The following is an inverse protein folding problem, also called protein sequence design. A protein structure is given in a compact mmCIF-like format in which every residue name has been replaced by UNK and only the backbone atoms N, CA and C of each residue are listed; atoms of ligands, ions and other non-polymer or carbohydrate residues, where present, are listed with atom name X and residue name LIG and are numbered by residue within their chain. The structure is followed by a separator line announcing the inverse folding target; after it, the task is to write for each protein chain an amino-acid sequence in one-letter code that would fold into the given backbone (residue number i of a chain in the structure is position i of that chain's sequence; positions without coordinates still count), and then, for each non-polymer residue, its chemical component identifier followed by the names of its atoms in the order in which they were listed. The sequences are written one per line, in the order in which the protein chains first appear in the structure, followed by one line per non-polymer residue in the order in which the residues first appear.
data_IF_077002281578
#
_entry.id   IF_077002281578
#
_cell.length_a   1.000
_cell.length_b   1.000
_cell.length_c   1.000
_cell.angle_alpha   90.00
_cell.angle_beta   90.00
_cell.angle_gamma   90.00
#
_symmetry.space_group_name_H-M   'P 1'
#
loop_
_entity.id
_entity.type
_entity.pdbx_description
1 polymer ?
#
# COMPACT_ATOMS: atom_id res chain seq x y z
N UNK A 1 -19.71 -3.97 23.33
CA UNK A 1 -18.86 -5.04 22.34
C UNK A 1 -19.10 -4.56 21.32
N UNK A 2 -18.93 -3.78 19.93
CA UNK A 2 -19.71 -3.97 18.59
C UNK A 2 -19.76 -5.32 17.74
N UNK A 3 -20.51 -5.62 16.79
CA UNK A 3 -20.87 -7.74 16.64
C UNK A 3 -20.10 -7.19 15.50
N UNK A 4 -18.79 -8.07 15.58
CA UNK A 4 -17.73 -8.28 15.08
C UNK A 4 -18.75 -8.76 12.91
N UNK A 5 -18.43 -7.91 12.51
CA UNK A 5 -18.97 -8.29 10.76
C UNK A 5 -18.33 -9.49 10.30
N UNK A 6 -19.72 -10.20 10.28
CA UNK A 6 -19.65 -11.42 9.14
C UNK A 6 -19.09 -11.39 7.80
N UNK A 7 -17.96 -11.73 7.41
CA UNK A 7 -17.37 -12.33 5.95
C UNK A 7 -18.25 -13.27 5.68
N UNK A 8 -18.46 -13.74 4.30
CA UNK A 8 -18.18 -14.99 4.05
C UNK A 8 -17.17 -15.07 2.76
N UNK A 9 -16.75 -16.56 3.32
CA UNK A 9 -15.44 -17.07 2.49
C UNK A 9 -15.87 -16.81 0.66
N UNK A 10 -16.67 -16.66 0.35
CA UNK A 10 -16.76 -16.21 -0.91
C UNK A 10 -16.88 -14.43 -1.56
N UNK A 11 -17.38 -13.96 -0.60
CA UNK A 11 -16.91 -12.22 -0.73
C UNK A 11 -15.27 -12.72 -0.59
N UNK A 12 -14.72 -13.20 0.56
CA UNK A 12 -13.28 -12.80 0.86
C UNK A 12 -12.61 -13.38 -0.02
N UNK A 13 -13.31 -14.51 -1.04
CA UNK A 13 -12.41 -15.30 -2.12
C UNK A 13 -12.58 -13.74 -3.40
N UNK A 14 -13.22 -13.39 -3.53
CA UNK A 14 -13.68 -12.59 -4.64
C UNK A 14 -12.80 -11.27 -4.41
N UNK A 15 -12.90 -11.19 -3.42
CA UNK A 15 -11.89 -9.56 -3.26
C UNK A 15 -10.52 -10.08 -3.08
N UNK A 16 -10.57 -10.62 -2.76
CA UNK A 16 -8.99 -11.08 -2.59
C UNK A 16 -8.46 -11.55 -4.21
N UNK A 17 -9.28 -12.13 -5.10
CA UNK A 17 -8.78 -12.15 -6.44
C UNK A 17 -9.04 -11.33 -7.45
N UNK A 18 -9.98 -9.89 -7.02
CA UNK A 18 -9.52 -8.77 -7.43
C UNK A 18 -8.65 -7.80 -7.03
N UNK A 19 -7.88 -7.74 -5.67
CA UNK A 19 -7.31 -7.27 -5.15
C UNK A 19 -5.83 -7.59 -5.89
N UNK A 20 -5.36 -9.63 -6.17
CA UNK A 20 -4.49 -9.43 -6.62
C UNK A 20 -4.05 -9.31 -8.05
N UNK A 21 -5.12 -9.12 -9.03
CA UNK A 21 -5.11 -8.31 -10.20
C UNK A 21 -4.74 -7.44 -10.52
N UNK A 22 -5.28 -6.07 -9.24
CA UNK A 22 -4.61 -5.17 -9.20
C UNK A 22 -3.98 -5.23 -9.05
N UNK A 23 -3.08 -5.58 -7.88
CA UNK A 23 -1.73 -5.65 -7.35
C UNK A 23 -0.59 -5.94 -8.70
N UNK A 24 -0.86 -7.34 -9.23
CA UNK A 24 -0.29 -7.49 -9.98
C UNK A 24 0.50 -6.40 -11.38
N UNK A 25 -0.93 -5.82 -11.70
CA UNK A 25 -0.64 -4.84 -12.17
C UNK A 25 -0.17 -3.44 -12.19
N UNK A 26 -0.21 -3.17 -10.64
CA UNK A 26 0.84 -2.36 -9.96
C UNK A 26 2.03 -2.70 -9.92
N UNK A 27 2.46 -4.05 -9.78
CA UNK A 27 3.59 -4.14 -9.86
C UNK A 27 4.46 -4.16 -11.03
N UNK A 28 3.55 -3.99 -12.26
CA UNK A 28 4.19 -3.78 -13.96
C UNK A 28 4.25 -2.47 -13.84
N UNK A 29 3.22 -1.62 -13.80
CA UNK A 29 2.73 -0.08 -13.76
C UNK A 29 3.76 1.01 -13.09
N UNK A 30 4.03 0.46 -12.11
CA UNK A 30 4.22 1.23 -11.29
C UNK A 30 6.30 1.30 -11.64
N UNK A 31 6.83 2.01 -12.19
CA UNK A 31 8.25 2.81 -12.51
C UNK A 31 8.94 2.59 -10.89
N UNK A 32 10.04 1.34 -11.09
CA UNK A 32 11.04 1.34 -9.92
C UNK A 32 11.98 2.20 -9.67
N UNK A 33 12.95 2.69 -11.30
CA UNK A 33 13.57 3.66 -11.21
C UNK A 33 12.92 4.82 -10.60
N UNK A 34 11.55 5.48 -11.28
CA UNK A 34 11.15 6.59 -10.79
C UNK A 34 11.02 6.46 -8.96
N UNK A 35 10.14 5.66 -8.74
CA UNK A 35 9.75 5.42 -7.19
C UNK A 35 11.30 5.07 -6.23
N UNK A 36 11.91 4.70 -6.52
CA UNK A 36 13.19 4.43 -5.71
C UNK A 36 14.29 5.90 -5.76
N UNK A 37 13.83 6.69 -6.86
CA UNK A 37 14.19 8.11 -6.83
C UNK A 37 13.51 9.41 -6.00
N UNK A 38 12.28 8.83 -5.51
CA UNK A 38 11.72 9.86 -4.24
C UNK A 38 12.00 9.59 -3.30
N UNK A 39 12.83 11.02 -3.31
CA UNK A 39 13.41 11.21 -1.39
C UNK A 39 12.57 10.90 -0.23
N UNK A 40 12.33 10.29 0.64
CA UNK A 40 11.39 9.95 1.49
C UNK A 40 12.44 10.17 2.84
N UNK A 41 12.00 11.51 3.56
CA UNK A 41 12.72 11.93 4.93
C UNK A 41 12.02 11.30 6.12
N UNK A 42 12.05 10.69 6.48
CA UNK A 42 11.06 10.66 8.05
C UNK A 42 11.46 11.42 9.09
N UNK A 43 12.76 12.36 9.00
CA UNK A 43 12.45 13.51 9.42
C UNK A 43 11.24 14.53 9.38
N UNK A 44 10.84 14.90 7.90
CA UNK A 44 10.06 15.90 7.71
C UNK A 44 8.71 15.06 7.04
N UNK A 45 8.03 14.21 7.67
CA UNK A 45 6.74 13.76 8.01
C UNK A 45 5.64 14.76 7.67
N UNK A 46 5.60 15.41 6.83
CA UNK A 46 4.66 16.27 6.14
C UNK A 46 3.61 15.94 5.22
N UNK A 47 2.82 15.48 5.41
CA UNK A 47 1.71 15.30 4.14
C UNK A 47 1.69 16.19 3.21
N UNK A 48 1.76 17.47 3.05
CA UNK A 48 1.80 18.86 2.91
C UNK A 48 2.61 19.76 2.50
N UNK A 49 3.90 19.41 2.78
CA UNK A 49 5.31 19.83 2.13
C UNK A 49 6.14 19.63 1.14
N UNK A 50 5.43 18.93 0.45
CA UNK A 50 6.00 18.21 -1.27
C UNK A 50 7.36 18.72 -1.62
N UNK A 51 8.00 18.19 -0.60
CA UNK A 51 9.52 18.63 -1.09
C UNK A 51 9.87 16.81 -1.73
N UNK A 52 9.57 16.86 -2.52
CA UNK A 52 9.40 15.90 -3.75
C UNK A 52 9.81 16.10 -4.90
N UNK A 53 10.65 15.21 -5.70
CA UNK A 53 11.27 15.35 -6.81
C UNK A 53 9.55 15.01 -7.86
N UNK A 54 9.27 16.54 -8.36
CA UNK A 54 7.87 16.04 -8.74
C UNK A 54 8.22 15.31 -10.26
N UNK A 55 9.17 15.57 -11.04
CA UNK A 55 9.24 14.61 -12.31
C UNK A 55 9.45 12.84 -11.57
N UNK A 56 9.57 12.94 -10.58
CA UNK A 56 9.54 11.28 -10.28
C UNK A 56 8.25 11.02 -9.97
N UNK A 57 7.60 11.66 -8.80
CA UNK A 57 6.70 11.71 -8.04
C UNK A 57 5.25 11.53 -8.22
N UNK A 58 5.00 12.33 -9.56
CA UNK A 58 3.51 12.58 -10.86
C UNK A 58 3.52 11.75 -11.17
N UNK A 59 4.36 11.07 -11.86
CA UNK A 59 4.16 9.66 -12.76
C UNK A 59 3.70 8.57 -12.29
N UNK A 60 4.36 8.41 -10.93
CA UNK A 60 4.04 6.71 -10.16
C UNK A 60 2.71 7.60 -9.26
N UNK A 61 2.06 8.68 -8.87
CA UNK A 61 1.07 9.38 -8.83
C UNK A 61 0.44 8.76 -9.45
N UNK A 62 0.17 8.94 -10.94
CA UNK A 62 -0.38 9.02 -11.94
C UNK A 62 -1.00 7.74 -11.83
N UNK A 63 0.43 7.03 -12.43
CA UNK A 63 -0.24 5.21 -12.25
C UNK A 63 -0.99 4.69 -11.23
N UNK A 64 -0.92 5.16 -9.73
CA UNK A 64 -1.85 4.93 -8.69
C UNK A 64 -2.98 5.09 -8.82
N UNK A 65 -3.22 6.09 -9.33
CA UNK A 65 -4.99 6.84 -9.96
C UNK A 65 -5.40 6.12 -11.04
N UNK A 66 -4.45 5.89 -12.07
CA UNK A 66 -5.00 5.03 -13.30
C UNK A 66 -5.26 3.18 -13.01
N UNK A 67 -4.59 3.08 -12.05
CA UNK A 67 -5.00 1.49 -11.29
C UNK A 67 -6.41 1.77 -10.76
N UNK A 68 -6.67 2.79 -9.73
CA UNK A 68 -8.01 2.59 -9.40
C UNK A 68 -9.46 2.32 -10.59
N UNK A 69 -8.73 2.88 -11.96
CA UNK A 69 -9.93 2.73 -12.84
C UNK A 69 -9.71 1.11 -13.44
N UNK A 70 -8.76 0.19 -13.53
CA UNK A 70 -8.60 -1.01 -14.05
C UNK A 70 -9.29 -1.76 -14.08
N UNK A 71 -10.43 -1.75 -12.70
CA UNK A 71 -11.19 -2.68 -12.81
C UNK A 71 -12.09 -2.18 -11.25
N UNK A 72 -13.48 -2.77 -11.71
CA UNK A 72 -14.77 -2.05 -10.91
C UNK A 72 -14.51 -2.52 -9.29
N UNK A 73 -15.14 -1.92 -8.75
CA UNK A 73 -15.16 -2.49 -7.23
C UNK A 73 -14.24 -1.35 -5.84
N UNK A 74 -14.35 -1.98 -4.73
CA UNK A 74 -14.17 -1.01 -3.60
C UNK A 74 -12.66 -1.72 -3.40
N UNK A 75 -11.84 -0.89 -4.20
CA UNK A 75 -10.10 -0.51 -3.36
C UNK A 75 -9.47 0.86 -3.41
N UNK A 76 -8.33 1.09 -2.83
CA UNK A 76 -7.69 1.77 -2.74
C UNK A 76 -6.00 1.33 -3.06
N UNK A 77 -5.11 2.10 -3.19
CA UNK A 77 -3.80 1.68 -3.30
C UNK A 77 -3.08 3.00 -2.79
N UNK A 78 -2.05 2.08 -2.41
CA UNK A 78 -0.68 3.02 -1.85
C UNK A 78 0.81 2.44 -2.11
N UNK A 79 1.95 3.04 -2.37
CA UNK A 79 3.38 2.36 -2.32
C UNK A 79 3.92 3.04 -1.59
N UNK A 80 4.55 1.47 -0.90
CA UNK A 80 5.17 1.37 0.66
C UNK A 80 6.80 1.17 0.51
N UNK A 81 8.11 1.76 1.08
CA UNK A 81 9.20 1.27 1.28
C UNK A 81 9.80 1.01 2.68
N UNK A 82 11.01 -0.11 2.49
CA UNK A 82 11.32 -0.60 3.49
C UNK A 82 12.65 0.37 3.99
N UNK A 83 12.81 1.57 4.99
CA UNK A 83 13.77 2.20 5.66
C UNK A 83 14.30 1.16 6.61
N UNK A 84 15.56 1.88 6.96
CA UNK A 84 16.16 1.66 8.09
C UNK A 84 16.29 2.68 8.88
N UNK A 85 15.43 2.64 10.47
CA UNK A 85 15.64 3.15 12.00
C UNK A 85 16.22 2.95 12.78
N UNK A 86 16.80 3.94 13.68
CA UNK A 86 16.84 3.34 14.88
C UNK A 86 16.22 3.87 15.77
N UNK A 87 16.31 2.80 17.00
CA UNK A 87 15.10 3.11 18.47
C UNK A 87 16.27 3.81 19.29
N UNK A 88 15.50 3.51 20.70
CA UNK A 88 15.60 4.70 21.64
C UNK A 88 17.43 3.94 22.36
N UNK A 89 17.66 2.64 21.61
CA UNK A 89 18.42 2.22 22.42
C UNK A 89 19.42 2.54 21.24
N UNK A 90 19.59 2.69 19.92
CA UNK A 90 20.24 2.92 18.79
C UNK A 90 20.50 1.67 18.11
N UNK A 91 19.53 0.74 18.20
CA UNK A 91 19.42 -0.64 17.73
C UNK A 91 19.13 0.12 16.08
N UNK A 92 19.27 -0.76 14.76
CA UNK A 92 18.83 0.03 13.93
C UNK A 92 17.90 -1.29 13.41
N UNK A 93 16.64 -0.95 12.93
CA UNK A 93 15.36 -2.34 12.48
C UNK A 93 14.95 -1.78 11.02
N UNK A 94 14.51 -2.99 10.55
CA UNK A 94 13.95 -2.54 9.38
C UNK A 94 12.42 -2.11 9.54
N UNK A 95 12.01 -1.08 9.31
CA UNK A 95 10.52 -0.70 8.92
C UNK A 95 9.93 0.09 7.63
N UNK A 96 9.04 0.07 7.92
CA UNK A 96 7.91 0.53 6.84
C UNK A 96 7.21 1.57 6.76
N UNK A 97 7.65 2.49 5.46
CA UNK A 97 6.94 4.31 5.21
C UNK A 97 5.85 3.61 4.25
N UNK A 98 4.49 4.29 4.22
CA UNK A 98 3.57 5.19 3.66
C UNK A 98 4.65 5.79 2.49
N UNK A 99 4.91 5.69 1.04
CA UNK A 99 5.52 6.91 0.43
C UNK A 99 5.05 7.89 -0.25
N UNK A 100 3.67 6.96 -0.77
CA UNK A 100 2.38 7.87 -1.23
C UNK A 100 1.06 6.83 -1.70
N UNK A 101 0.45 8.17 -0.83
CA UNK A 101 -1.22 6.98 -0.54
C UNK A 101 -1.55 7.43 -1.29
N UNK A 102 -3.12 7.03 -2.13
CA UNK A 102 -3.77 7.76 -3.42
C UNK A 102 -4.65 8.46 -2.65
N UNK A 103 -5.79 7.90 -1.73
CA UNK A 103 -6.95 8.89 -1.38
C UNK A 103 -7.01 8.11 0.43
N UNK A 104 -7.26 7.66 0.59
CA UNK A 104 -7.30 6.34 1.85
C UNK A 104 -5.80 6.03 2.40
N UNK A 105 -5.29 5.83 3.78
CA UNK A 105 -4.62 5.23 4.17
C UNK A 105 -4.88 4.26 5.39
N UNK A 106 -4.83 3.43 5.40
CA UNK A 106 -4.99 2.00 6.74
C UNK A 106 -3.64 2.51 8.04
N UNK A 107 -2.76 2.91 7.52
CA UNK A 107 -1.66 3.69 8.24
C UNK A 107 -1.15 5.07 8.81
N UNK A 108 -0.90 5.17 9.87
CA UNK A 108 -0.86 6.35 9.53
C UNK A 108 0.40 7.04 8.45
N UNK A 109 0.29 7.99 7.41
CA UNK A 109 1.41 8.44 6.60
C UNK A 109 2.58 9.50 7.39
N UNK A 110 2.46 9.90 8.40
CA UNK A 110 3.75 10.49 9.02
C UNK A 110 4.20 9.74 10.04
N UNK A 111 4.42 8.47 9.85
CA UNK A 111 4.95 7.49 10.60
C UNK A 111 5.25 5.94 9.88
N UNK A 112 6.08 5.30 10.92
CA UNK A 112 7.08 4.22 9.93
C UNK A 112 5.95 3.26 10.97
N UNK A 113 5.80 1.93 9.96
CA UNK A 113 5.46 0.58 10.75
C UNK A 113 6.47 -0.44 10.66
N UNK A 114 5.94 -1.51 11.68
CA UNK A 114 6.47 -2.66 11.58
C UNK A 114 6.37 -3.29 9.96
N UNK A 115 7.53 -4.07 9.50
CA UNK A 115 6.99 -4.64 8.53
C UNK A 115 6.31 -6.48 8.81
N UNK A 116 5.16 -6.60 8.35
CA UNK A 116 4.25 -7.63 8.64
C UNK A 116 5.02 -9.03 7.84
N UNK A 117 4.68 -10.62 8.19
CA UNK A 117 4.84 -11.43 7.33
C UNK A 117 4.60 -10.77 5.94
N UNK A 118 3.16 -10.43 5.86
CA UNK A 118 2.80 -9.91 4.25
C UNK A 118 3.89 -9.71 3.44
N UNK A 119 4.08 -8.66 4.42
CA UNK A 119 5.05 -7.43 3.77
C UNK A 119 5.91 -8.08 3.56
N UNK A 120 6.79 -8.35 4.02
CA UNK A 120 8.00 -9.36 4.03
C UNK A 120 7.95 -10.25 2.65
N UNK A 121 7.22 -11.19 2.58
CA UNK A 121 6.95 -11.84 1.55
C UNK A 121 7.02 -11.12 -0.24
N UNK A 122 6.37 -10.17 0.13
CA UNK A 122 6.18 -9.09 -1.03
C UNK A 122 7.95 -8.26 -1.21
N UNK A 123 8.41 -7.76 0.14
CA UNK A 123 9.72 -7.38 -0.45
C UNK A 123 10.48 -8.76 -0.89
N UNK A 124 10.31 -9.88 -0.39
CA UNK A 124 11.22 -11.16 -0.71
C UNK A 124 11.01 -11.41 -2.40
N UNK A 125 9.74 -10.52 -3.03
CA UNK A 125 9.57 -10.84 -4.48
C UNK A 125 8.53 -11.14 -4.38
N UNK A 126 7.74 -12.07 -3.67
CA UNK A 126 6.43 -12.58 -4.18
C UNK A 126 5.25 -11.61 -3.66
N UNK A 127 3.85 -11.96 -3.60
CA UNK A 127 2.67 -11.59 -3.32
C UNK A 127 2.39 -12.13 -2.11
N UNK A 128 2.31 -10.96 -0.66
CA UNK A 128 1.71 -11.40 0.32
C UNK A 128 0.17 -10.80 0.37
N UNK A 129 -0.49 -11.70 1.52
CA UNK A 129 -1.75 -11.04 1.65
C UNK A 129 -1.86 -11.15 3.40
N UNK A 130 -2.93 -10.35 3.39
CA UNK A 130 -3.33 -10.45 5.02
C UNK A 130 -4.38 -9.48 5.35
N UNK A 131 -4.97 -9.84 6.56
CA UNK A 131 -6.66 -9.42 6.56
C UNK A 131 -6.17 -8.15 7.95
N UNK A 132 -6.72 -7.05 7.70
CA UNK A 132 -6.86 -6.11 8.51
C UNK A 132 -7.92 -5.21 9.42
N UNK A 133 -7.52 -4.40 9.87
CA UNK A 133 -8.97 -3.40 10.77
C UNK A 133 -8.83 -2.22 10.37
N UNK A 134 -9.86 -1.41 9.69
CA UNK A 134 -9.69 -0.18 9.77
C UNK A 134 -11.30 0.32 10.19
N UNK A 135 -11.39 1.19 11.32
CA UNK A 135 -12.64 1.33 12.05
C UNK A 135 -13.41 0.23 12.35
N UNK A 136 -12.75 -1.07 12.66
CA UNK A 136 -13.58 -2.01 12.92
C UNK A 136 -14.63 -2.64 11.90
N UNK A 137 -14.14 -2.21 10.77
CA UNK A 137 -14.60 -3.05 9.49
C UNK A 137 -13.28 -3.99 8.92
N UNK A 138 -13.21 -5.19 8.50
CA UNK A 138 -12.07 -5.75 8.20
C UNK A 138 -11.56 -5.67 6.38
N UNK A 139 -10.32 -5.42 6.84
CA UNK A 139 -9.82 -4.81 5.51
C UNK A 139 -8.90 -5.87 4.79
N UNK A 140 -8.66 -6.52 3.35
CA UNK A 140 -8.14 -7.26 3.24
C UNK A 140 -7.05 -6.40 2.07
N UNK A 141 -5.56 -6.59 2.17
CA UNK A 141 -4.65 -5.62 1.41
C UNK A 141 -3.73 -6.74 1.09
N UNK A 142 -3.17 -6.49 -0.44
CA UNK A 142 -2.93 -7.51 -1.55
C UNK A 142 -1.23 -6.63 -1.31
N UNK A 143 0.15 -7.14 -0.90
CA UNK A 143 1.12 -6.58 -1.30
C UNK A 143 1.67 -7.36 -2.68
N UNK A 144 2.28 -6.36 -3.40
CA UNK A 144 3.22 -6.57 -4.72
C UNK A 144 4.50 -5.74 -4.67
N UNK A 145 5.52 -6.74 -5.01
CA UNK A 145 6.37 -5.72 -5.37
C UNK A 145 6.94 -4.71 -6.24
N UNK A 146 7.69 -3.66 -6.07
CA UNK A 146 8.22 -2.97 -7.07
C UNK A 146 9.12 -2.92 -7.87
N UNK A 147 9.42 -3.49 -8.75
CA UNK A 147 11.01 -3.82 -8.57
C UNK A 147 11.44 -2.53 -10.48
N UNK A 148 12.79 -2.36 -9.74
CA UNK A 148 13.74 -1.64 -10.75
C UNK A 148 14.33 -1.96 -12.13
N UNK A 149 14.87 -1.39 -12.96
CA UNK A 149 15.15 -2.09 -14.04
C UNK A 149 16.45 -3.50 -14.23
N UNK A 150 17.16 -3.36 -12.73
CA UNK A 150 17.50 -5.13 -12.60
C UNK A 150 17.10 -5.51 -11.83
N UNK A 151 15.90 -5.45 -11.50
CA UNK A 151 14.97 -6.80 -11.12
C UNK A 151 14.88 -6.45 -9.38
N UNK A 152 15.68 -5.46 -8.67
CA UNK A 152 15.77 -5.71 -7.45
C UNK A 152 14.36 -4.73 -7.06
N UNK A 153 13.98 -5.34 -5.62
CA UNK A 153 12.74 -5.07 -5.23
C UNK A 153 12.79 -3.76 -4.30
N UNK A 154 12.74 -2.77 -5.23
CA UNK A 154 12.89 -1.36 -4.74
C UNK A 154 11.71 -0.70 -3.55
N UNK A 155 10.53 -1.32 -3.71
CA UNK A 155 8.89 -1.11 -2.56
C UNK A 155 8.49 -2.29 -2.88
N UNK A 156 6.95 -1.91 -2.41
CA UNK A 156 6.29 -2.80 -2.61
C UNK A 156 5.21 -1.81 -2.71
N UNK A 157 4.28 -2.16 -3.80
CA UNK A 157 2.25 -1.55 -3.64
C UNK A 157 1.71 -2.37 -2.35
N UNK A 158 1.07 -1.74 -2.04
CA UNK A 158 -0.47 -2.64 -1.18
C UNK A 158 -1.69 -1.84 -2.01
N UNK A 159 -2.58 -2.89 -2.10
CA UNK A 159 -3.76 -2.75 -2.97
C UNK A 159 -4.93 -3.44 -1.75
N UNK A 160 -5.51 -2.61 -1.33
CA UNK A 160 -6.51 -3.02 -0.23
C UNK A 160 -7.74 -2.83 -0.34
N UNK A 161 -9.20 -3.37 -0.19
CA UNK A 161 -10.08 -3.56 -0.10
C UNK A 161 -10.98 -3.36 1.37
N UNK A 162 -12.43 -3.31 1.35
CA UNK A 162 -12.92 -3.70 2.44
C UNK A 162 -14.27 -4.95 2.05
N UNK A 163 -14.14 -5.48 2.97
CA UNK A 163 -14.84 -7.09 3.22
C UNK A 163 -16.39 -6.95 3.25
N UNK A 164 -16.48 -5.65 3.75
CA UNK A 164 -18.00 -4.73 3.74
C UNK A 164 -18.62 -3.95 3.51
N UNK A 165 -17.74 -3.64 1.96
CA UNK A 165 -18.20 -2.27 1.18
C UNK A 165 -19.50 -1.56 1.69
N UNK A 166 -21.05 -2.35 1.77
CA UNK A 166 -22.08 -2.04 1.88
C UNK A 166 -21.93 -1.21 3.20
N UNK A 167 -20.94 -1.65 3.92
CA UNK A 167 -20.69 -0.44 5.41
C UNK A 167 -19.78 0.14 5.73
N UNK A 168 -18.73 0.17 4.57
CA UNK A 168 -17.76 1.09 4.63
C UNK A 168 -16.45 0.54 3.26
N UNK A 169 -16.41 2.07 2.75
CA UNK A 169 -15.68 1.68 1.32
C UNK A 169 -14.44 2.57 1.88
N UNK A 170 -12.94 1.86 1.02
CA UNK A 170 -12.09 2.27 1.34
C UNK A 170 -11.72 3.47 -0.14
N UNK A 171 -12.97 3.44 -1.23
CA UNK A 171 -12.41 4.20 -2.38
C UNK A 171 -13.70 5.38 -2.31
N UNK A 172 -12.46 6.31 -1.82
CA UNK A 172 -13.38 7.40 -1.57
C UNK A 172 -13.40 8.56 -3.03
N UNK A 173 -13.25 7.81 -4.23
CA UNK A 173 -12.96 8.55 -5.11
C UNK A 173 -14.19 8.57 -6.12
N UNK A 174 -14.77 7.42 -6.12
CA UNK A 174 -16.58 7.11 -6.23
C UNK A 174 -17.95 7.94 -5.88
N UNK A 175 -17.53 9.31 -5.44
CA UNK A 175 -18.39 10.25 -5.27
C UNK A 175 -18.42 11.77 -5.87
#
# INVERSE_FOLDING_TARGET
MPKKIRVSAKVRTEVENRLRRIARAGSVFVDGELFKGIVHDPAVFTGDDYQVDETKFIPVKQTLFKLKRIEEGDHSAQVLRRIKVKDKDGVEKDVVAIVMPIDIHLKDVKSVHPISPAMQEAFDGRMGVEEQELRGVPILSVYAPIRDSFEDVVGIIEVFGSLAPDKWAVDTLKY
#
